data_IF_809117312307
#
_entry.id   IF_809117312307
#
_cell.length_a   1.000
_cell.length_b   1.000
_cell.length_c   1.000
_cell.angle_alpha   90.00
_cell.angle_beta   90.00
_cell.angle_gamma   90.00
#
_symmetry.space_group_name_H-M   'P 1'
#
loop_
_entity.id
_entity.type
_entity.pdbx_description
1 polymer ?
#
# COMPACT_ATOMS: atom_id res chain seq x y z
N UNK A 1 -4.33 10.48 18.52
CA UNK A 1 -4.57 10.96 17.51
C UNK A 1 -3.59 11.45 16.58
N UNK A 2 -2.53 12.55 16.64
CA UNK A 2 -1.94 13.75 15.40
C UNK A 2 -0.59 12.54 15.87
N UNK A 3 -0.01 11.99 16.91
CA UNK A 3 0.89 11.24 16.08
C UNK A 3 0.57 10.00 15.39
N UNK A 4 -0.89 9.07 15.75
CA UNK A 4 -1.11 7.94 14.67
C UNK A 4 -1.43 8.74 13.15
N UNK A 5 -2.13 10.02 13.26
CA UNK A 5 -2.27 9.97 11.75
C UNK A 5 -0.50 10.90 11.09
N UNK A 6 0.26 11.29 11.82
CA UNK A 6 1.66 11.62 11.52
C UNK A 6 2.21 10.00 10.88
N UNK A 7 2.27 8.86 11.67
CA UNK A 7 2.84 8.15 11.40
C UNK A 7 1.98 7.31 10.22
N UNK A 8 0.93 7.13 10.01
CA UNK A 8 -0.51 6.94 9.00
C UNK A 8 0.14 7.65 7.52
N UNK A 9 0.34 8.90 7.55
CA UNK A 9 0.66 9.89 6.66
C UNK A 9 2.34 9.52 5.77
N UNK A 10 3.12 9.26 6.79
CA UNK A 10 5.01 8.69 6.71
C UNK A 10 4.82 8.06 5.63
N UNK A 11 3.69 6.40 6.76
CA UNK A 11 3.81 4.85 5.70
C UNK A 11 3.18 5.43 3.88
N UNK A 12 2.15 6.10 4.19
CA UNK A 12 1.74 5.96 2.43
C UNK A 12 2.42 6.80 1.72
N UNK A 13 3.26 7.93 2.58
CA UNK A 13 3.86 8.39 1.16
C UNK A 13 5.11 7.34 0.96
N UNK A 14 5.69 6.70 1.87
CA UNK A 14 6.45 5.65 1.44
C UNK A 14 6.12 4.43 0.58
N UNK A 15 4.74 4.21 0.75
CA UNK A 15 4.19 3.42 -0.43
C UNK A 15 4.48 4.16 -1.56
N UNK A 16 3.86 4.83 -1.48
CA UNK A 16 3.61 5.89 -2.87
C UNK A 16 4.56 6.11 -3.48
N UNK A 17 5.78 6.56 -2.84
CA UNK A 17 7.43 6.52 -3.81
C UNK A 17 7.67 5.09 -4.12
N UNK A 18 7.58 3.89 -3.44
CA UNK A 18 7.63 2.64 -3.81
C UNK A 18 6.83 2.10 -5.02
N UNK A 19 5.59 2.60 -4.70
CA UNK A 19 4.78 2.02 -6.24
C UNK A 19 4.99 3.17 -7.30
N UNK A 20 4.99 4.47 -7.38
CA UNK A 20 5.84 5.45 -8.14
C UNK A 20 7.27 4.83 -8.43
N UNK A 21 7.91 4.54 -7.77
CA UNK A 21 9.35 4.03 -8.74
C UNK A 21 9.03 2.55 -9.41
N UNK A 22 8.20 1.71 -8.81
CA UNK A 22 7.64 0.66 -9.69
C UNK A 22 7.22 0.18 -11.02
N UNK A 23 6.15 1.89 -11.29
CA UNK A 23 5.69 2.01 -12.33
C UNK A 23 6.92 2.58 -13.19
N UNK A 24 7.93 3.15 -13.18
CA UNK A 24 8.95 4.01 -13.42
C UNK A 24 10.16 2.71 -14.13
N UNK A 25 9.99 1.78 -13.53
CA UNK A 25 11.12 0.73 -13.42
C UNK A 25 10.65 -0.26 -14.62
N UNK A 26 9.82 -0.03 -15.41
CA UNK A 26 9.62 -1.27 -16.53
C UNK A 26 9.91 -0.42 -17.85
N UNK A 27 11.25 -1.42 -18.82
CA UNK A 27 10.97 -2.01 -20.08
C UNK A 27 10.73 -3.30 -19.75
N UNK A 28 11.22 -4.52 -19.01
CA UNK A 28 11.39 -5.57 -18.84
C UNK A 28 10.34 -6.63 -17.91
N UNK A 29 9.15 -6.36 -17.78
CA UNK A 29 8.28 -6.62 -16.32
C UNK A 29 7.15 -6.44 -17.19
N UNK A 30 6.31 -7.30 -18.13
CA UNK A 30 5.40 -7.36 -18.67
C UNK A 30 3.89 -6.36 -18.22
N UNK A 31 3.73 -5.64 -18.26
CA UNK A 31 3.22 -3.91 -18.38
C UNK A 31 2.89 -3.66 -19.07
N UNK A 32 1.78 -3.62 -19.95
CA UNK A 32 0.70 -3.21 -20.94
C UNK A 32 0.89 -1.61 -21.20
N UNK A 33 0.30 -0.94 -21.85
CA UNK A 33 0.69 0.31 -21.91
C UNK A 33 0.19 1.29 -20.92
N UNK A 34 -0.68 0.44 -20.35
CA UNK A 34 -1.78 1.18 -18.76
C UNK A 34 -1.01 0.71 -17.26
N UNK A 35 0.34 -0.12 -17.34
CA UNK A 35 1.12 0.12 -16.20
C UNK A 35 0.22 -1.41 -14.93
N UNK A 36 -0.10 -1.82 -15.72
CA UNK A 36 -1.28 -3.13 -15.31
C UNK A 36 0.04 -4.26 -15.31
N UNK A 37 -0.12 -4.97 -13.83
CA UNK A 37 1.18 -5.82 -13.69
C UNK A 37 -0.24 -7.21 -14.05
N UNK A 38 0.14 -8.32 -15.31
CA UNK A 38 -0.48 -9.51 -15.63
C UNK A 38 0.02 -10.71 -15.07
N UNK A 39 -0.43 -11.63 -14.39
CA UNK A 39 -0.53 -12.37 -13.89
C UNK A 39 0.04 -13.95 -14.71
N UNK A 40 -1.00 -13.73 -15.68
CA UNK A 40 -1.13 -15.00 -17.13
C UNK A 40 -1.10 -15.11 -18.50
N UNK A 41 -0.06 -16.01 -18.58
CA UNK A 41 0.23 -17.04 -19.02
C UNK A 41 0.83 -16.90 -20.41
N UNK A 42 1.94 -17.89 -20.39
CA UNK A 42 2.93 -17.93 -21.18
C UNK A 42 3.59 -17.20 -22.40
N UNK A 43 4.85 -17.10 -23.25
CA UNK A 43 5.80 -16.88 -23.62
C UNK A 43 6.05 -14.84 -23.67
N UNK A 44 6.71 -14.50 -22.76
CA UNK A 44 7.91 -13.98 -23.00
C UNK A 44 8.46 -14.45 -23.58
N UNK A 45 8.92 -14.54 -24.81
CA UNK A 45 10.22 -14.92 -25.99
C UNK A 45 11.36 -14.86 -24.73
N UNK A 46 11.14 -15.23 -23.80
CA UNK A 46 12.64 -15.54 -23.02
C UNK A 46 12.97 -15.38 -21.99
N UNK A 47 11.91 -14.74 -21.09
CA UNK A 47 12.33 -14.14 -19.40
C UNK A 47 11.47 -14.46 -18.57
N UNK A 48 11.22 -15.47 -17.69
CA UNK A 48 10.59 -15.34 -16.41
C UNK A 48 10.96 -14.34 -15.62
N UNK A 49 9.98 -13.80 -14.60
CA UNK A 49 9.97 -12.46 -13.78
C UNK A 49 11.20 -13.00 -12.81
N UNK A 50 12.17 -12.85 -13.10
CA UNK A 50 13.61 -13.05 -12.05
C UNK A 50 13.78 -12.50 -11.10
N UNK A 51 13.77 -12.97 -9.85
CA UNK A 51 13.58 -12.02 -8.51
C UNK A 51 15.56 -12.01 -8.47
N UNK A 52 16.63 -11.05 -8.70
CA UNK A 52 17.20 -11.25 -8.73
C UNK A 52 18.06 -11.98 -10.25
N UNK A 53 19.24 -11.88 -10.23
CA UNK A 53 19.84 -11.98 -11.33
C UNK A 53 20.60 -13.68 -10.87
N UNK A 54 19.65 -14.26 -10.56
CA UNK A 54 19.85 -15.80 -10.21
C UNK A 54 18.61 -16.60 -11.31
N UNK A 55 19.02 -17.47 -12.32
CA UNK A 55 18.19 -17.49 -13.30
C UNK A 55 17.31 -18.46 -12.98
N UNK A 56 17.65 -19.45 -12.01
CA UNK A 56 16.87 -20.91 -10.80
C UNK A 56 15.82 -20.31 -10.52
N UNK A 57 15.68 -18.98 -9.85
CA UNK A 57 14.41 -18.42 -8.80
C UNK A 57 13.18 -18.33 -9.57
N UNK A 58 12.71 -19.24 -10.21
CA UNK A 58 11.29 -19.10 -10.56
C UNK A 58 10.16 -19.03 -9.51
N UNK A 59 9.18 -17.73 -10.14
CA UNK A 59 7.87 -17.72 -8.78
C UNK A 59 7.40 -19.03 -9.53
N UNK A 60 6.75 -18.89 -8.38
CA UNK A 60 5.38 -20.02 -8.42
C UNK A 60 3.95 -19.19 -9.07
N UNK A 61 3.16 -19.88 -9.57
CA UNK A 61 2.08 -19.12 -10.28
C UNK A 61 1.38 -19.00 -9.12
N UNK A 62 1.57 -18.79 -7.70
CA UNK A 62 0.69 -18.53 -6.89
C UNK A 62 1.28 -17.16 -6.29
N UNK A 63 2.85 -17.16 -6.15
CA UNK A 63 3.48 -15.83 -6.10
C UNK A 63 3.70 -14.90 -7.26
N UNK A 64 3.35 -15.56 -8.65
CA UNK A 64 3.36 -14.41 -10.01
C UNK A 64 1.82 -13.21 -9.49
N UNK A 65 1.03 -14.21 -9.17
CA UNK A 65 -0.92 -13.98 -9.47
C UNK A 65 -0.53 -13.01 -7.86
N UNK A 66 -0.45 -13.54 -6.85
CA UNK A 66 -0.05 -12.56 -5.86
C UNK A 66 0.99 -11.21 -6.13
N UNK A 67 1.74 -11.08 -6.61
CA UNK A 67 2.29 -9.49 -6.90
C UNK A 67 1.71 -8.64 -8.08
N UNK A 68 1.43 -10.00 -9.20
CA UNK A 68 0.28 -8.99 -10.18
C UNK A 68 -1.11 -8.33 -9.81
N UNK A 69 -1.69 -8.89 -8.65
CA UNK A 69 -2.94 -8.47 -7.65
C UNK A 69 -2.39 -7.19 -6.86
N UNK A 70 -1.15 -7.44 -6.53
CA UNK A 70 -0.55 -6.18 -5.91
C UNK A 70 0.24 -5.25 -6.60
N UNK A 71 -0.55 -4.70 -8.10
CA UNK A 71 0.24 -3.82 -8.96
C UNK A 71 0.43 -2.59 -8.48
N UNK A 72 1.52 -1.96 -8.99
CA UNK A 72 1.73 -0.20 -8.27
C UNK A 72 0.87 0.49 -8.57
N UNK A 73 0.07 -0.09 -9.68
CA UNK A 73 -1.50 1.18 -9.63
C UNK A 73 -2.40 0.83 -8.83
N UNK A 74 -2.52 -0.40 -8.90
CA UNK A 74 -3.98 -0.67 -7.62
C UNK A 74 -2.97 0.20 -5.92
N UNK A 75 -1.81 -0.34 -5.64
CA UNK A 75 -1.09 0.64 -4.55
C UNK A 75 -1.39 1.87 -4.65
N UNK A 76 -1.03 2.64 -5.26
CA UNK A 76 -1.41 3.98 -5.10
C UNK A 76 -3.04 4.60 -5.46
N UNK A 77 -3.97 3.89 -5.83
CA UNK A 77 -5.72 3.91 -5.62
C UNK A 77 -5.47 3.88 -4.21
N UNK A 78 -5.11 2.53 -3.68
CA UNK A 78 -5.28 2.41 -2.16
C UNK A 78 -4.54 3.73 -1.30
N UNK A 79 -2.94 3.99 -1.44
CA UNK A 79 -3.05 5.14 -0.94
C UNK A 79 -3.92 6.27 -1.09
N UNK A 80 -4.38 6.67 -1.97
CA UNK A 80 -5.09 8.03 -2.31
C UNK A 80 -6.73 7.59 -1.29
N UNK A 81 -6.83 6.39 -1.11
CA UNK A 81 -8.26 6.17 -0.64
C UNK A 81 -7.75 6.40 0.70
N UNK A 82 -6.76 6.28 1.59
CA UNK A 82 -6.43 6.06 2.63
C UNK A 82 -5.98 7.42 3.14
N UNK A 83 -5.60 7.69 2.30
CA UNK A 83 -5.36 9.42 2.69
C UNK A 83 -6.68 10.62 3.17
N UNK A 84 -7.88 9.91 2.03
CA UNK A 84 -9.24 10.72 2.52
C UNK A 84 -9.98 10.11 3.65
N UNK A 85 -9.39 8.95 4.13
CA UNK A 85 -9.86 8.85 5.68
C UNK A 85 -9.34 9.68 6.30
N UNK A 86 -7.90 9.61 6.40
CA UNK A 86 -7.28 10.74 7.48
C UNK A 86 -7.65 12.00 7.24
N UNK A 87 -7.94 12.66 6.09
CA UNK A 87 -7.95 13.94 6.08
C UNK A 87 -9.73 14.63 6.62
N UNK A 88 -10.58 12.91 6.26
CA UNK A 88 -12.20 12.94 7.19
C UNK A 88 -11.97 13.09 8.43
N UNK A 89 -10.77 12.07 8.79
CA UNK A 89 -10.67 12.26 10.39
C UNK A 89 -10.00 13.81 11.20
N UNK A 90 -9.27 14.33 10.38
CA UNK A 90 -8.69 15.25 10.68
C UNK A 90 -10.04 16.26 10.43
N UNK A 91 -10.41 16.70 9.87
CA UNK A 91 -12.13 17.33 9.53
C UNK A 91 -12.76 17.20 10.90
N UNK A 92 -13.20 15.59 11.29
CA UNK A 92 -14.20 15.40 12.54
C UNK A 92 -13.33 15.85 13.57
N UNK A 93 -11.84 16.02 13.86
CA UNK A 93 -11.31 16.56 15.18
C UNK A 93 -11.31 17.98 15.23
N UNK A 94 -11.68 18.68 14.09
CA UNK A 94 -11.78 20.18 13.96
C UNK A 94 -13.02 20.62 14.26
N UNK A 95 -13.91 19.78 13.93
CA UNK A 95 -15.66 20.03 14.17
C UNK A 95 -16.42 20.13 15.84
N UNK A 96 -16.63 20.85 16.63
CA UNK A 96 -16.91 21.29 17.86
C UNK A 96 -17.82 20.36 18.36
N UNK A 97 -18.85 19.94 17.00
CA UNK A 97 -20.03 19.46 16.95
C UNK A 97 -20.02 17.96 17.04
N UNK A 98 -19.46 17.05 16.56
CA UNK A 98 -19.36 15.81 16.44
C UNK A 98 -18.45 14.89 16.77
N UNK A 99 -18.36 14.79 18.13
CA UNK A 99 -17.26 13.93 18.72
C UNK A 99 -17.84 12.75 18.81
N UNK A 100 -18.48 12.16 18.68
CA UNK A 100 -18.98 10.82 18.35
C UNK A 100 -18.49 10.22 17.50
N UNK A 101 -18.24 10.51 16.27
CA UNK A 101 -18.25 9.93 14.89
C UNK A 101 -16.67 10.32 14.94
N UNK A 102 -15.83 11.10 15.71
CA UNK A 102 -14.54 11.35 15.93
C UNK A 102 -13.99 10.24 16.98
N UNK A 103 -14.49 10.09 17.93
CA UNK A 103 -14.52 9.44 18.71
C UNK A 103 -13.93 7.83 18.10
N UNK A 104 -14.98 6.84 16.94
CA UNK A 104 -15.00 6.31 16.52
C UNK A 104 -13.72 5.84 15.69
N UNK A 105 -13.05 7.39 14.54
CA UNK A 105 -11.99 7.35 14.25
C UNK A 105 -10.53 6.96 14.90
N UNK A 106 -10.78 7.57 15.85
CA UNK A 106 -9.45 7.88 17.10
C UNK A 106 -9.71 6.85 17.92
N UNK A 107 -10.41 6.01 17.75
CA UNK A 107 -10.16 4.60 18.94
C UNK A 107 -10.03 3.26 18.42
N UNK A 108 -10.70 4.08 16.76
CA UNK A 108 -11.05 2.62 16.54
C UNK A 108 -10.25 2.37 14.55
N UNK A 109 -11.14 3.29 14.00
CA UNK A 109 -10.25 3.34 12.49
C UNK A 109 -9.04 3.73 11.89
N UNK A 110 -8.06 4.81 12.57
CA UNK A 110 -7.17 4.69 12.81
C UNK A 110 -6.42 4.15 13.22
N UNK A 111 -6.72 2.69 14.60
CA UNK A 111 -5.37 2.23 14.97
C UNK A 111 -5.48 0.63 13.63
N UNK A 112 -7.01 0.01 13.62
CA UNK A 112 -7.06 -0.69 12.85
C UNK A 112 -6.12 -0.72 11.12
N UNK A 113 -6.12 0.93 11.03
CA UNK A 113 -5.15 1.16 9.40
C UNK A 113 -3.70 0.92 10.11
N UNK A 114 -3.53 1.49 11.09
CA UNK A 114 -2.01 1.53 11.39
C UNK A 114 -1.36 -0.16 11.60
N UNK A 115 -2.41 -1.06 12.12
CA UNK A 115 -2.18 -2.48 12.42
C UNK A 115 -1.55 -2.97 11.00
N UNK A 116 -1.64 -2.55 9.59
CA UNK A 116 -1.05 -2.93 8.38
C UNK A 116 0.24 -2.30 8.33
N UNK A 117 1.10 -1.82 9.18
CA UNK A 117 2.52 -1.47 9.34
C UNK A 117 3.06 -1.64 11.02
N UNK A 118 2.26 -2.86 11.39
CA UNK A 118 2.69 -3.22 12.79
C UNK A 118 4.34 -3.86 12.92
N UNK A 119 4.94 -4.34 11.93
CA UNK A 119 6.50 -4.43 11.35
C UNK A 119 7.18 -3.19 11.30
N UNK A 120 6.21 -2.18 11.40
CA UNK A 120 7.49 -1.01 11.41
C UNK A 120 8.02 -0.42 12.58
N UNK A 121 9.45 -0.02 12.54
CA UNK A 121 9.79 0.28 13.80
C UNK A 121 9.68 1.51 14.29
N UNK A 122 8.95 2.17 13.44
CA UNK A 122 7.93 3.81 14.88
C UNK A 122 6.77 3.24 15.20
N UNK A 123 5.96 2.28 14.51
CA UNK A 123 4.81 1.21 14.73
C UNK A 123 4.09 1.41 16.89
N UNK A 124 3.69 2.16 17.18
CA UNK A 124 3.59 1.93 18.55
C UNK A 124 2.58 0.98 18.84
N UNK A 125 3.08 0.05 19.44
CA UNK A 125 2.16 -1.37 20.14
C UNK A 125 0.61 -0.95 20.44
N UNK A 126 0.74 0.33 21.42
CA UNK A 126 -0.73 0.82 22.04
C UNK A 126 -1.68 1.32 21.24
N UNK A 127 -1.46 1.36 20.02
CA UNK A 127 -2.77 2.41 19.23
C UNK A 127 -3.56 1.46 18.81
N UNK A 128 -2.78 -0.40 18.63
CA UNK A 128 -4.10 -1.19 18.19
C UNK A 128 -4.34 -2.68 19.57
N UNK A 129 -4.62 -1.38 20.61
CA UNK A 129 -4.76 -1.96 22.12
C UNK A 129 -6.56 -2.71 22.55
#
# INVERSE_FOLDING_TARGET
>A
MNDIIAFLRARLDEDEITARGALHAAPHTGTDDHGTWHANGAEVAGEAMHFWDNPTNVLTEWQASHIARHDPARALREVEAKRRILDRAEQLHDDPFDTVLFTEYDETILPLMAAAYSDHPDYQPHWTT
#
